data_IF_858485322175
#
_entry.id   IF_858485322175
#
_cell.length_a   1.000
_cell.length_b   1.000
_cell.length_c   1.000
_cell.angle_alpha   90.00
_cell.angle_beta   90.00
_cell.angle_gamma   90.00
#
_symmetry.space_group_name_H-M   'P 1'
#
loop_
_entity.id
_entity.type
_entity.pdbx_description
1 polymer ?
#
# COMPACT_ATOMS: atom_id res chain seq x y z
N UNK A 1 16.88 1.34 -16.12
CA UNK A 1 17.56 2.07 -15.38
C UNK A 1 17.00 3.15 -14.22
N UNK A 2 17.20 2.58 -12.66
CA UNK A 2 16.43 3.41 -11.83
C UNK A 2 16.67 5.21 -12.35
N UNK A 3 15.64 5.98 -11.94
CA UNK A 3 15.36 7.49 -12.38
C UNK A 3 16.69 7.71 -11.13
N UNK A 4 17.34 8.82 -11.06
CA UNK A 4 18.08 9.47 -9.89
C UNK A 4 17.59 10.08 -8.76
N UNK A 5 15.94 10.35 -9.23
CA UNK A 5 15.32 10.64 -7.92
C UNK A 5 14.34 10.07 -6.96
N UNK A 6 14.65 8.64 -7.42
CA UNK A 6 13.61 7.78 -6.97
C UNK A 6 14.29 7.48 -5.81
N UNK A 7 13.44 7.71 -4.24
CA UNK A 7 13.43 7.20 -3.13
C UNK A 7 12.53 6.38 -2.42
N UNK A 8 12.96 5.56 -1.51
CA UNK A 8 12.01 4.86 -0.83
C UNK A 8 11.06 5.45 0.33
N UNK A 9 9.68 5.24 0.19
CA UNK A 9 8.86 5.89 0.75
C UNK A 9 8.32 4.72 1.80
N UNK A 10 7.77 5.07 3.20
CA UNK A 10 6.46 4.21 3.45
C UNK A 10 5.47 5.02 3.75
N UNK A 11 4.22 4.90 3.28
CA UNK A 11 3.16 5.60 3.05
C UNK A 11 2.01 5.02 3.56
N UNK A 12 1.63 6.14 4.90
CA UNK A 12 -0.09 5.51 5.75
C UNK A 12 -0.81 6.13 4.78
N UNK A 13 -1.85 5.69 4.64
CA UNK A 13 -3.36 6.71 4.17
C UNK A 13 -3.97 5.68 5.25
N UNK A 14 -4.90 6.97 6.07
CA UNK A 14 -6.01 6.09 7.10
C UNK A 14 -7.80 6.90 6.72
N UNK A 15 -8.47 6.39 7.20
CA UNK A 15 -9.51 6.00 7.10
C UNK A 15 -10.20 7.44 7.77
N UNK A 16 -10.76 8.39 6.92
CA UNK A 16 -12.27 9.69 7.39
C UNK A 16 -12.87 9.00 9.02
N UNK A 17 -12.50 9.95 9.99
CA UNK A 17 -13.59 9.71 11.41
C UNK A 17 -13.48 7.87 11.88
N UNK A 18 -12.26 7.02 11.23
CA UNK A 18 -11.65 6.09 11.62
C UNK A 18 -12.75 4.72 11.13
N UNK A 19 -13.58 5.46 10.25
CA UNK A 19 -13.97 4.15 9.86
C UNK A 19 -13.51 3.03 9.22
N UNK A 20 -14.27 1.86 8.75
CA UNK A 20 -13.62 0.98 8.10
C UNK A 20 -13.72 1.33 6.48
N UNK A 21 -12.77 1.12 5.93
CA UNK A 21 -12.57 1.29 4.80
C UNK A 21 -12.36 0.31 3.98
N UNK A 22 -12.02 -1.08 4.50
CA UNK A 22 -11.82 -2.66 3.89
C UNK A 22 -12.81 -3.40 5.11
N UNK A 23 -14.35 -3.66 4.48
CA UNK A 23 -15.59 -4.09 5.04
C UNK A 23 -15.51 -5.55 4.67
N UNK A 24 -14.68 -5.98 3.93
CA UNK A 24 -14.83 -7.89 3.69
C UNK A 24 -13.59 -8.01 2.50
N UNK A 25 -13.53 -9.16 2.19
CA UNK A 25 -12.72 -9.56 0.81
C UNK A 25 -12.12 -8.87 -0.25
N UNK A 26 -13.81 -8.35 -1.00
CA UNK A 26 -14.10 -7.92 -2.20
C UNK A 26 -13.30 -6.46 -2.00
N UNK A 27 -13.30 -5.62 -0.57
CA UNK A 27 -12.65 -4.34 -0.66
C UNK A 27 -11.11 -4.84 -0.56
N UNK A 28 -10.75 -5.86 -0.11
CA UNK A 28 -8.98 -6.07 -0.24
C UNK A 28 -9.12 -6.41 -1.38
N UNK A 29 -9.21 -6.78 -2.01
CA UNK A 29 -9.34 -7.59 -3.60
C UNK A 29 -8.93 -6.44 -4.40
N UNK A 30 -10.12 -5.64 -3.98
CA UNK A 30 -10.48 -4.55 -4.79
C UNK A 30 -8.92 -3.63 -4.96
N UNK A 31 -8.24 -3.20 -3.68
CA UNK A 31 -7.28 -2.36 -3.69
C UNK A 31 -6.09 -2.62 -3.88
N UNK A 32 -5.81 -4.34 -4.01
CA UNK A 32 -4.95 -4.98 -4.62
C UNK A 32 -4.77 -4.45 -6.04
N UNK A 33 -5.65 -4.89 -6.61
CA UNK A 33 -6.52 -4.85 -8.20
C UNK A 33 -5.37 -3.31 -8.22
N UNK A 34 -6.05 -2.67 -8.24
CA UNK A 34 -5.62 -1.09 -7.98
C UNK A 34 -4.38 -0.80 -8.04
N UNK A 35 -3.65 -1.07 -6.79
CA UNK A 35 -2.33 -0.84 -6.98
C UNK A 35 -1.77 -1.58 -7.81
N UNK A 36 -1.85 -3.17 -7.91
CA UNK A 36 -1.31 -3.99 -9.00
C UNK A 36 -1.33 -3.02 -10.53
N UNK A 37 -2.70 -2.10 -11.08
CA UNK A 37 -2.41 -1.73 -12.43
C UNK A 37 -1.33 -0.78 -11.81
N UNK A 38 -1.10 0.25 -11.03
CA UNK A 38 -0.59 1.51 -10.75
C UNK A 38 0.95 0.98 -11.34
N UNK A 39 0.95 -0.21 -10.14
CA UNK A 39 2.93 -0.52 -10.44
C UNK A 39 3.02 -1.28 -12.02
N UNK A 40 1.99 -1.88 -12.64
CA UNK A 40 1.96 -2.47 -14.19
C UNK A 40 2.05 -1.10 -15.10
N UNK A 41 1.57 -0.21 -14.83
CA UNK A 41 1.43 1.44 -15.26
C UNK A 41 2.85 2.35 -15.41
N UNK A 42 3.73 1.47 -14.16
CA UNK A 42 4.81 2.07 -14.03
C UNK A 42 4.97 3.63 -13.37
N UNK A 43 3.75 3.60 -12.69
CA UNK A 43 4.19 4.81 -11.30
C UNK A 43 4.78 4.57 -10.37
N UNK A 44 5.22 3.50 -9.90
CA UNK A 44 6.06 2.72 -8.96
C UNK A 44 6.50 1.70 -8.62
N UNK A 45 7.28 0.88 -8.21
CA UNK A 45 8.29 -0.42 -8.02
C UNK A 45 7.18 0.12 -6.20
N UNK A 46 6.64 -1.39 -5.64
CA UNK A 46 5.96 -1.81 -4.58
C UNK A 46 6.86 -2.66 -3.86
N UNK A 47 7.39 -2.38 -3.04
CA UNK A 47 8.12 -3.95 -2.00
C UNK A 47 7.26 -4.32 -0.90
N UNK A 48 6.28 -3.81 -0.42
CA UNK A 48 5.21 -3.92 0.93
C UNK A 48 4.69 -3.50 0.83
N UNK A 49 3.56 -4.00 1.45
CA UNK A 49 1.72 -3.66 1.71
C UNK A 49 1.39 -4.07 2.79
N UNK A 50 0.33 -3.24 3.49
CA UNK A 50 -0.73 -4.04 4.46
C UNK A 50 -1.84 -3.27 4.53
N UNK A 51 -2.56 -3.83 4.25
CA UNK A 51 -4.24 -3.33 4.28
C UNK A 51 -5.06 -4.05 5.44
N UNK A 52 -4.97 -2.54 6.01
CA UNK A 52 -5.81 -2.89 7.48
C UNK A 52 -7.32 -2.64 7.79
N UNK A 53 -8.09 -3.11 8.32
CA UNK A 53 -9.70 -2.22 7.97
C UNK A 53 -9.86 -1.04 8.22
N UNK A 54 -8.49 0.34 8.74
CA UNK A 54 -9.20 1.36 9.04
C UNK A 54 -8.03 2.15 8.33
N UNK A 55 -7.09 1.79 7.46
CA UNK A 55 -5.70 2.22 7.19
C UNK A 55 -4.72 1.48 6.11
N UNK A 56 -4.08 1.64 5.34
CA UNK A 56 -3.21 0.63 4.91
C UNK A 56 -1.90 1.54 4.96
N UNK A 57 -0.73 0.57 5.14
CA UNK A 57 0.44 0.88 4.50
C UNK A 57 1.46 0.20 3.42
N UNK A 58 2.57 0.95 2.93
CA UNK A 58 2.59 0.89 1.20
C UNK A 58 4.31 0.65 1.60
N UNK A 59 4.76 0.51 1.15
CA UNK A 59 6.62 0.28 1.26
C UNK A 59 6.78 0.12 -0.41
N UNK A 60 7.44 1.26 -1.24
CA UNK A 60 7.42 1.50 -2.10
C UNK A 60 8.34 2.36 -2.80
N UNK A 61 9.22 2.11 -4.10
CA UNK A 61 9.92 3.14 -4.41
C UNK A 61 9.38 4.25 -5.72
N UNK A 62 9.60 5.53 -5.49
CA UNK A 62 8.70 6.48 -5.88
C UNK A 62 9.79 7.67 -7.07
N UNK A 63 9.88 7.72 -7.92
CA UNK A 63 10.08 9.05 -8.15
C UNK A 63 9.48 10.44 -7.27
N UNK A 64 10.39 11.23 -6.47
CA UNK A 64 9.60 12.17 -5.66
C UNK A 64 8.52 12.72 -6.09
N UNK A 65 8.74 13.31 -7.39
CA UNK A 65 7.51 14.36 -7.87
C UNK A 65 6.10 13.32 -8.62
N UNK A 66 6.65 11.84 -8.38
CA UNK A 66 5.48 10.81 -8.86
C UNK A 66 4.57 10.05 -7.43
N UNK A 67 5.44 10.79 -6.11
CA UNK A 67 4.83 10.47 -4.90
C UNK A 67 3.15 10.67 -4.74
N UNK A 68 3.26 12.01 -4.61
CA UNK A 68 1.81 12.28 -4.18
C UNK A 68 0.31 12.25 -5.08
N UNK A 69 1.28 12.36 -6.73
CA UNK A 69 -0.45 11.88 -7.65
C UNK A 69 -0.18 10.25 -7.64
N UNK A 70 0.84 9.54 -7.17
CA UNK A 70 0.36 8.36 -7.33
C UNK A 70 -0.47 7.82 -6.38
N UNK A 71 -0.17 8.33 -4.97
CA UNK A 71 -1.33 7.91 -3.95
C UNK A 71 -2.53 8.39 -3.94
N UNK A 72 -2.76 9.58 -4.57
CA UNK A 72 -3.92 10.32 -4.78
C UNK A 72 -4.36 9.38 -5.60
N UNK A 73 -3.68 9.03 -7.16
CA UNK A 73 -4.79 8.10 -7.83
C UNK A 73 -5.10 6.75 -7.10
N UNK A 74 -4.21 5.95 -6.15
CA UNK A 74 -4.95 5.18 -5.51
C UNK A 74 -6.35 5.07 -4.80
N UNK A 75 -5.63 6.41 -3.44
CA UNK A 75 -7.04 6.35 -3.00
C UNK A 75 -8.16 7.00 -3.61
N UNK A 76 -8.26 7.89 -4.92
CA UNK A 76 -9.25 8.18 -5.67
C UNK A 76 -9.88 6.79 -6.56
N UNK A 77 -9.55 5.88 -7.09
CA UNK A 77 -9.90 4.69 -7.62
C UNK A 77 -10.50 3.46 -6.48
N UNK A 78 -10.26 3.42 -5.58
CA UNK A 78 -10.13 2.93 -4.59
C UNK A 78 -11.57 3.41 -3.72
N UNK A 79 -11.61 4.53 -3.70
CA UNK A 79 -13.04 5.60 -2.92
C UNK A 79 -14.01 5.40 -3.46
N UNK A 80 -13.83 5.62 -5.09
CA UNK A 80 -14.95 5.35 -5.93
C UNK A 80 -15.44 4.36 -6.21
N UNK A 81 -14.75 3.15 -5.65
CA UNK A 81 -14.85 1.74 -6.13
C UNK A 81 -15.96 1.53 -4.53
N UNK A 82 -15.33 1.86 -3.46
CA UNK A 82 -15.77 1.42 -2.11
C UNK A 82 -17.14 2.16 -1.87
N UNK A 83 -17.20 3.15 -2.41
CA UNK A 83 -18.53 4.12 -2.64
C UNK A 83 -19.38 3.47 -2.99
N UNK A 84 -19.29 3.36 -4.43
CA UNK A 84 -20.30 2.76 -5.51
C UNK A 84 -20.88 1.49 -5.00
N UNK A 85 -19.87 0.44 -4.49
CA UNK A 85 -20.19 -1.16 -3.59
C UNK A 85 -21.01 -1.01 -2.55
N UNK A 86 -20.76 0.25 -1.52
CA UNK A 86 -21.49 -0.02 -0.49
C UNK A 86 -22.37 1.52 -0.58
N UNK A 87 -22.60 1.86 -1.34
CA UNK A 87 -23.73 2.99 -1.92
C UNK A 87 -23.95 4.05 -0.85
N UNK A 88 -22.24 4.42 -0.90
CA UNK A 88 -21.84 5.51 0.24
C UNK A 88 -21.17 6.93 -0.70
N UNK A 89 -21.49 7.86 -0.38
CA UNK A 89 -20.48 9.03 -0.73
C UNK A 89 -19.79 10.34 0.43
N UNK A 90 -19.15 10.83 -0.58
CA UNK A 90 -17.96 11.60 0.05
C UNK A 90 -16.45 10.72 0.87
N UNK A 91 -16.03 11.61 1.34
CA UNK A 91 -14.63 10.91 1.74
C UNK A 91 -14.35 10.29 1.92
N UNK A 92 -13.37 8.74 1.85
CA UNK A 92 -13.17 7.47 2.64
C UNK A 92 -12.17 8.24 3.15
N UNK A 93 -10.77 8.50 2.69
CA UNK A 93 -9.21 9.07 2.94
C UNK A 93 -9.22 9.90 3.81
N UNK A 94 -8.63 10.63 5.53
CA UNK A 94 -8.19 11.33 5.90
C UNK A 94 -7.47 11.90 4.98
N UNK A 95 -7.29 13.15 4.56
CA UNK A 95 -6.50 14.27 4.13
C UNK A 95 -5.30 14.99 4.89
N UNK A 96 -4.06 15.38 4.89
CA UNK A 96 -3.34 14.13 3.60
C UNK A 96 -2.84 12.92 4.10
N UNK A 97 -2.36 12.05 3.12
CA UNK A 97 -1.87 10.86 3.39
C UNK A 97 -0.21 11.16 3.66
N UNK A 98 0.22 10.03 4.91
CA UNK A 98 1.62 10.40 5.32
C UNK A 98 2.58 9.77 4.62
N UNK A 99 3.90 10.17 4.23
CA UNK A 99 4.57 9.65 3.88
C UNK A 99 5.74 10.45 4.72
N UNK A 100 7.40 8.92 4.98
CA UNK A 100 7.98 8.53 5.34
C UNK A 100 9.21 8.66 4.40
N UNK A 101 10.25 8.89 4.40
CA UNK A 101 11.57 8.79 3.13
C UNK A 101 12.43 7.61 4.13
N UNK A 102 12.50 6.57 3.62
CA UNK A 102 13.35 5.58 4.01
C UNK A 102 14.81 6.03 3.78
N UNK A 103 15.83 6.19 4.49
CA UNK A 103 17.17 6.98 3.89
C UNK A 103 18.43 6.10 4.61
N UNK A 104 17.82 4.96 5.87
CA UNK A 104 19.05 3.87 5.83
C UNK A 104 18.73 2.53 5.58
N UNK A 105 19.81 1.98 5.48
CA UNK A 105 19.62 0.60 4.98
C UNK A 105 18.65 -0.70 6.15
N UNK A 106 19.72 0.10 7.66
CA UNK A 106 18.76 -0.57 8.54
C UNK A 106 17.58 -0.16 8.70
N UNK A 107 17.20 1.03 8.25
CA UNK A 107 15.49 1.24 8.61
C UNK A 107 14.87 0.66 7.63
N UNK A 108 15.05 0.40 6.15
CA UNK A 108 14.85 -0.46 5.24
C UNK A 108 14.33 -1.96 5.34
N UNK A 109 15.31 -2.30 5.84
CA UNK A 109 15.16 -3.70 6.43
C UNK A 109 14.44 -4.47 7.59
N UNK A 110 14.08 -3.35 8.55
CA UNK A 110 13.14 -3.09 9.79
C UNK A 110 11.61 -2.83 9.31
N UNK A 111 11.78 -2.10 8.11
CA UNK A 111 10.29 -1.85 8.18
C UNK A 111 9.17 -2.65 7.41
N UNK A 112 9.22 -3.78 6.36
CA UNK A 112 8.46 -4.74 5.82
C UNK A 112 7.87 -5.68 7.46
N UNK A 113 9.44 -5.77 8.46
CA UNK A 113 8.63 -6.19 9.74
C UNK A 113 7.65 -5.45 11.06
N UNK A 114 7.95 -4.04 11.08
CA UNK A 114 7.05 -3.25 11.23
C UNK A 114 5.23 -3.57 10.64
N UNK A 115 5.15 -3.20 9.45
CA UNK A 115 4.43 -3.45 8.43
C UNK A 115 3.52 -4.98 9.02
N UNK A 116 4.47 -6.00 8.87
CA UNK A 116 4.16 -7.17 9.17
C UNK A 116 3.24 -7.35 10.64
N UNK A 117 3.78 -6.69 11.84
CA UNK A 117 3.52 -6.89 13.09
C UNK A 117 2.01 -6.03 13.17
N UNK A 118 1.34 -5.39 12.15
CA UNK A 118 0.53 -4.43 12.73
C UNK A 118 -0.87 -5.21 12.14
N UNK A 119 -0.85 -5.84 11.27
CA UNK A 119 -2.34 -6.65 11.50
C UNK A 119 -3.16 -7.42 12.96
N UNK A 120 -3.90 -6.75 12.98
CA UNK A 120 -4.90 -7.85 14.48
C UNK A 120 -4.07 -9.52 14.64
N UNK A 121 -4.29 -10.31 13.64
CA UNK A 121 -4.06 -11.35 13.98
C UNK A 121 -3.27 -11.68 12.60
N UNK A 122 -2.73 -13.51 12.96
CA UNK A 122 -1.99 -13.82 11.87
C UNK A 122 -2.18 -15.40 11.63
N UNK A 123 -2.34 -15.99 10.59
CA UNK A 123 -1.41 -15.00 9.19
C UNK A 123 -2.71 -13.88 8.81
N UNK A 124 -2.21 -12.57 7.89
CA UNK A 124 -3.36 -11.74 7.43
C UNK A 124 -3.24 -11.65 5.70
N UNK A 125 -4.57 -11.95 5.27
CA UNK A 125 -4.05 -12.36 4.02
C UNK A 125 -3.91 -11.26 2.72
N UNK A 126 -3.86 -9.73 3.90
CA UNK A 126 -4.21 -8.43 3.07
C UNK A 126 -2.83 -8.04 3.16
N UNK A 127 -1.81 -8.62 3.12
CA UNK A 127 -0.36 -8.22 3.55
C UNK A 127 0.47 -8.83 2.80
N UNK A 128 1.20 -8.30 2.56
CA UNK A 128 2.54 -8.90 1.08
C UNK A 128 3.43 -9.40 2.84
N UNK A 129 3.74 -9.02 3.87
CA UNK A 129 4.01 -10.39 4.68
C UNK A 129 3.81 -11.39 4.37
N UNK A 130 2.84 -12.15 4.11
CA UNK A 130 1.81 -13.05 4.42
C UNK A 130 2.16 -13.86 2.67
N UNK A 131 2.50 -12.55 1.83
CA UNK A 131 2.65 -13.46 0.46
C UNK A 131 4.26 -13.46 0.01
N UNK A 132 5.08 -13.19 1.02
CA UNK A 132 6.05 -13.31 0.84
C UNK A 132 6.84 -15.03 1.50
N UNK A 133 5.82 -15.63 2.96
CA UNK A 133 5.57 -16.76 3.24
C UNK A 133 5.00 -17.98 2.23
N UNK A 134 3.91 -17.00 1.15
CA UNK A 134 2.75 -18.55 0.59
C UNK A 134 2.37 -18.00 -0.46
N UNK A 135 2.53 -15.85 -0.31
CA UNK A 135 1.81 -15.61 -1.44
C UNK A 135 2.59 -15.10 -2.69
N UNK A 136 3.86 -14.99 -2.71
CA UNK A 136 4.72 -14.07 -2.91
C UNK A 136 4.41 -14.70 -4.40
N UNK A 137 4.44 -15.85 -4.63
CA UNK A 137 4.29 -16.37 -6.64
C UNK A 137 2.92 -15.81 -7.01
N UNK A 138 2.23 -15.30 -6.00
CA UNK A 138 0.66 -14.73 -6.57
C UNK A 138 0.87 -13.56 -6.94
N UNK A 139 1.52 -12.81 -6.92
CA UNK A 139 1.80 -11.18 -6.98
C UNK A 139 2.92 -10.91 -7.65
N UNK A 140 3.30 -11.29 -8.78
CA UNK A 140 4.76 -11.01 -9.72
C UNK A 140 4.94 -9.38 -9.79
N UNK A 141 3.80 -8.77 -9.49
CA UNK A 141 4.01 -6.89 -9.73
C UNK A 141 4.79 -6.48 -8.42
N UNK A 142 5.21 -7.28 -7.24
CA UNK A 142 5.68 -7.37 -5.93
C UNK A 142 7.31 -7.07 -6.14
N UNK A 143 7.78 -6.17 -5.48
CA UNK A 143 9.25 -6.39 -5.61
C UNK A 143 9.98 -6.04 -4.53
N UNK A 144 10.23 -7.36 -3.85
CA UNK A 144 10.90 -7.46 -2.48
C UNK A 144 11.97 -7.04 -2.35
N UNK A 145 12.44 -6.02 -1.32
CA UNK A 145 13.97 -6.49 -0.61
C UNK A 145 14.45 -7.22 -0.05
N UNK A 146 15.37 -8.28 -0.12
CA UNK A 146 16.07 -8.67 0.42
C UNK A 146 17.30 -8.02 1.25
N UNK A 147 17.66 -8.84 1.89
CA UNK A 147 18.78 -8.75 3.35
C UNK A 147 19.54 -9.07 2.49
N UNK A 148 20.61 -8.45 1.94
CA UNK A 148 21.90 -8.29 1.69
C UNK A 148 22.50 -9.49 1.47
#
# INVERSE_FOLDING_TARGET
MRPTHAGLFHVTARSIAEEHIFRGDRDYLDCIHHLAELVSEGFFVCHDFCFMPTHYHLFGSFEEEMLTPTIHRLNRRYARSFNRRHGRRGHVFDSPFRSVEVTTEAHAFHLPDYIAENPPRRPWPWSSFDAHFGFVERLPWLETLEPG
#
